data_IF_793167673284
#
_entry.id   IF_793167673284
#
_cell.length_a   1.000
_cell.length_b   1.000
_cell.length_c   1.000
_cell.angle_alpha   90.00
_cell.angle_beta   90.00
_cell.angle_gamma   90.00
#
_symmetry.space_group_name_H-M   'P 1'
#
loop_
_entity.id
_entity.type
_entity.pdbx_description
1 polymer ?
#
# COMPACT_ATOMS: atom_id res chain seq x y z
N UNK A 1 6.43 50.41 3.65
CA UNK A 1 6.58 49.02 2.95
C UNK A 1 6.18 47.69 3.62
N UNK A 2 5.03 47.64 2.50
CA UNK A 2 3.79 46.69 2.83
C UNK A 2 4.28 45.20 2.86
N UNK A 3 4.43 44.55 3.55
CA UNK A 3 4.48 43.58 3.64
C UNK A 3 3.14 42.35 3.05
N UNK A 4 3.60 41.86 1.67
CA UNK A 4 2.57 41.25 0.80
C UNK A 4 2.14 39.73 1.82
N UNK A 5 0.92 39.85 1.94
CA UNK A 5 0.43 38.35 2.30
C UNK A 5 0.29 37.60 1.75
N UNK A 6 1.33 36.60 1.79
CA UNK A 6 1.74 35.20 0.57
C UNK A 6 0.63 33.98 1.05
N UNK A 7 -0.58 34.43 1.82
CA UNK A 7 -1.07 33.20 2.10
C UNK A 7 -2.47 33.33 0.72
N UNK A 8 -2.10 33.92 -0.13
CA UNK A 8 -3.32 33.81 -1.53
C UNK A 8 -3.03 33.15 -2.35
N UNK A 9 -1.47 33.02 -2.24
CA UNK A 9 -1.09 32.05 -3.68
C UNK A 9 -1.20 30.42 -3.61
N UNK A 10 -1.14 30.12 -2.28
CA UNK A 10 -0.85 28.89 -1.94
C UNK A 10 -2.35 28.25 -1.88
N UNK A 11 -3.31 28.49 -1.92
CA UNK A 11 -4.64 27.40 -1.80
C UNK A 11 -4.90 26.77 -2.75
N UNK A 12 -5.11 27.37 -4.23
CA UNK A 12 -5.30 26.92 -5.89
C UNK A 12 -4.28 25.69 -5.70
N UNK A 13 -3.27 25.38 -5.57
CA UNK A 13 -2.26 24.70 -5.98
C UNK A 13 -2.30 23.30 -4.70
N UNK A 14 -2.80 23.78 -3.40
CA UNK A 14 -2.84 22.48 -2.23
C UNK A 14 -4.43 21.99 -2.90
N UNK A 15 -5.35 22.99 -3.45
CA UNK A 15 -6.83 21.90 -3.97
C UNK A 15 -6.35 21.32 -5.11
N UNK A 16 -5.64 21.68 -5.84
CA UNK A 16 -5.29 20.80 -6.84
C UNK A 16 -4.93 19.75 -6.61
N UNK A 17 -3.32 20.03 -5.75
CA UNK A 17 -2.96 18.95 -5.43
C UNK A 17 -3.30 17.59 -4.57
N UNK A 18 -5.01 18.24 -3.81
CA UNK A 18 -5.47 17.15 -3.02
C UNK A 18 -6.60 16.62 -3.98
N UNK A 19 -6.66 17.11 -5.32
CA UNK A 19 -7.88 16.34 -6.02
C UNK A 19 -6.78 15.57 -6.93
N UNK A 20 -5.55 15.41 -6.96
CA UNK A 20 -5.08 14.50 -7.51
C UNK A 20 -4.97 13.08 -6.44
N UNK A 21 -5.09 13.45 -5.75
CA UNK A 21 -4.89 12.34 -4.35
C UNK A 21 -6.52 11.55 -4.39
N UNK A 22 -6.87 10.53 -5.09
CA UNK A 22 -7.72 9.71 -5.15
C UNK A 22 -7.85 8.92 -3.96
N UNK A 23 -7.04 8.50 -2.59
CA UNK A 23 -7.63 8.07 -1.71
C UNK A 23 -7.91 9.43 -0.49
N UNK A 24 -9.07 8.81 -0.20
CA UNK A 24 -9.70 10.25 0.45
C UNK A 24 -8.95 9.98 1.85
N UNK A 25 -8.02 9.30 2.19
CA UNK A 25 -7.73 9.14 3.90
C UNK A 25 -6.26 10.18 3.35
N UNK A 26 -5.63 9.66 2.72
CA UNK A 26 -4.57 10.42 2.24
C UNK A 26 -4.56 12.15 1.82
N UNK A 27 -5.45 12.30 1.13
CA UNK A 27 -6.03 13.78 0.66
C UNK A 27 -6.75 13.94 1.34
N UNK A 28 -7.08 13.52 2.87
CA UNK A 28 -7.72 14.36 4.41
C UNK A 28 -6.00 14.71 4.79
N UNK A 29 -5.62 13.42 4.75
CA UNK A 29 -3.87 13.89 5.72
C UNK A 29 -3.11 15.03 5.27
N UNK A 30 -3.25 15.15 3.53
CA UNK A 30 -2.39 15.99 3.28
C UNK A 30 -3.31 17.50 3.27
N UNK A 31 -4.38 17.56 2.86
CA UNK A 31 -5.27 18.83 3.71
C UNK A 31 -5.00 19.16 4.96
N UNK A 32 -5.06 18.25 5.68
CA UNK A 32 -4.57 18.55 7.34
C UNK A 32 -2.74 19.22 7.46
N UNK A 33 -1.89 18.75 6.73
CA UNK A 33 -0.24 18.97 7.07
C UNK A 33 -0.30 20.95 6.41
N UNK A 34 -1.18 20.95 5.17
CA UNK A 34 -0.82 22.45 4.70
C UNK A 34 -2.26 23.12 5.15
N UNK A 35 -2.92 22.80 6.10
CA UNK A 35 -4.27 23.94 6.59
C UNK A 35 -3.37 24.25 8.11
N UNK A 36 -3.40 25.90 7.64
CA UNK A 36 -2.91 26.69 8.88
C UNK A 36 -3.43 26.41 10.50
N UNK A 37 -2.35 26.22 11.33
CA UNK A 37 -3.18 25.72 12.95
C UNK A 37 -3.57 26.79 12.82
N UNK A 38 -5.46 26.29 12.88
CA UNK A 38 -6.36 27.67 13.59
C UNK A 38 -5.94 27.91 15.23
N UNK A 39 -5.82 29.66 14.74
CA UNK A 39 -5.86 30.18 16.30
C UNK A 39 -7.32 29.94 17.44
N UNK A 40 -6.47 29.40 18.41
CA UNK A 40 -7.84 29.45 19.67
C UNK A 40 -9.14 29.61 19.49
N UNK A 41 -10.30 29.61 19.58
CA UNK A 41 -11.29 30.57 19.37
C UNK A 41 -11.49 31.28 20.59
N UNK A 42 -11.23 32.65 20.28
CA UNK A 42 -11.79 34.02 20.99
C UNK A 42 -13.45 34.25 21.18
N UNK A 43 -13.82 34.10 22.23
CA UNK A 43 -15.15 34.38 22.82
C UNK A 43 -16.05 35.31 21.76
N UNK A 44 -17.09 34.89 21.51
CA UNK A 44 -18.28 35.59 20.15
C UNK A 44 -18.71 36.90 20.33
N UNK A 45 -18.01 38.10 19.72
CA UNK A 45 -18.75 39.20 19.57
C UNK A 45 -19.96 39.48 18.22
N UNK A 46 -20.90 39.08 18.12
CA UNK A 46 -21.76 39.53 17.09
C UNK A 46 -21.62 40.38 16.24
N UNK A 47 -22.03 40.60 15.53
CA UNK A 47 -22.07 42.01 14.47
C UNK A 47 -22.87 41.46 13.14
N UNK A 48 -23.77 41.94 12.86
CA UNK A 48 -24.90 42.09 12.00
C UNK A 48 -23.94 42.53 10.49
N UNK A 49 -24.91 41.60 9.74
CA UNK A 49 -24.50 41.76 8.15
C UNK A 49 -25.21 43.06 7.50
N UNK A 50 -24.80 44.09 6.59
CA UNK A 50 -25.79 44.20 5.78
C UNK A 50 -24.91 43.78 4.56
N UNK A 51 -26.17 43.70 3.54
CA UNK A 51 -25.78 43.28 1.96
C UNK A 51 -25.81 44.65 1.32
N UNK A 52 -24.97 44.37 0.08
CA UNK A 52 -24.46 45.19 -0.87
C UNK A 52 -24.44 44.56 -2.80
N UNK A 53 -25.37 44.79 -3.25
CA UNK A 53 -25.59 44.46 -4.65
C UNK A 53 -24.18 45.14 -5.30
N UNK A 54 -23.71 44.69 -6.59
CA UNK A 54 -23.41 45.24 -7.63
C UNK A 54 -22.28 44.42 -8.84
N UNK A 55 -23.11 44.12 -9.83
CA UNK A 55 -22.96 44.69 -11.30
C UNK A 55 -21.44 44.64 -11.30
N UNK A 56 -20.81 43.44 -12.73
CA UNK A 56 -20.41 43.29 -13.96
C UNK A 56 -19.35 44.17 -14.08
N UNK A 57 -18.08 43.66 -14.50
CA UNK A 57 -18.04 44.04 -16.21
C UNK A 57 -17.13 43.08 -16.82
N UNK A 58 -17.11 42.31 -17.99
CA UNK A 58 -16.77 41.60 -19.09
C UNK A 58 -15.38 42.32 -19.50
N UNK A 59 -14.38 41.86 -19.48
CA UNK A 59 -13.28 42.19 -20.20
C UNK A 59 -12.74 40.71 -21.55
N UNK A 60 -13.07 41.07 -22.46
CA UNK A 60 -12.78 39.93 -23.74
C UNK A 60 -11.34 40.61 -24.35
N UNK A 61 -10.07 39.85 -24.00
CA UNK A 61 -8.91 40.32 -24.79
C UNK A 61 -8.48 38.67 -25.85
N UNK A 62 -8.68 38.63 -26.58
CA UNK A 62 -8.27 37.58 -27.83
C UNK A 62 -6.71 37.91 -28.17
N UNK A 63 -6.14 36.64 -27.96
CA UNK A 63 -4.68 36.71 -28.39
C UNK A 63 -5.10 35.92 -29.60
N UNK A 64 -4.12 36.43 -30.68
CA UNK A 64 -3.98 35.78 -31.84
C UNK A 64 -2.98 35.00 -32.27
N UNK A 65 -2.66 34.33 -31.76
CA UNK A 65 -1.59 32.84 -31.97
C UNK A 65 -1.56 32.25 -33.39
N UNK A 66 -0.69 32.87 -34.29
CA UNK A 66 -0.38 32.11 -35.82
C UNK A 66 0.87 31.10 -35.53
N UNK A 67 0.09 29.68 -35.94
CA UNK A 67 1.14 28.58 -36.09
C UNK A 67 2.64 28.68 -36.99
N UNK A 68 3.73 28.77 -35.94
CA UNK A 68 4.95 28.72 -36.68
C UNK A 68 4.96 27.46 -37.32
N UNK A 69 5.35 27.17 -38.47
CA UNK A 69 5.84 26.12 -38.88
C UNK A 69 7.12 25.52 -39.39
N UNK A 70 7.78 25.11 -38.18
CA UNK A 70 9.00 24.85 -37.98
C UNK A 70 9.36 23.57 -38.92
N UNK A 71 10.01 23.40 -40.11
CA UNK A 71 10.14 22.33 -41.18
C UNK A 71 11.39 21.61 -40.03
N UNK A 72 11.35 20.20 -39.89
CA UNK A 72 12.37 19.57 -39.49
C UNK A 72 12.82 18.85 -40.52
N UNK A 73 14.01 18.98 -40.38
CA UNK A 73 14.89 17.96 -41.92
C UNK A 73 15.11 16.98 -41.40
N UNK A 74 14.79 15.75 -42.42
CA UNK A 74 14.58 14.98 -42.46
C UNK A 74 14.69 14.12 -41.11
N UNK A 75 14.12 12.68 -40.85
CA UNK A 75 15.09 11.84 -39.86
C UNK A 75 15.54 10.91 -40.87
N UNK A 76 16.50 10.52 -40.89
CA UNK A 76 17.17 9.57 -41.07
C UNK A 76 16.64 8.06 -40.47
N UNK A 77 16.40 7.05 -41.26
CA UNK A 77 15.51 6.05 -40.54
C UNK A 77 16.85 5.35 -39.38
N UNK A 78 16.52 5.29 -38.06
CA UNK A 78 17.27 4.94 -37.18
C UNK A 78 16.94 3.23 -37.50
N UNK A 79 17.39 2.38 -37.96
CA UNK A 79 16.76 0.94 -37.18
C UNK A 79 16.39 0.69 -35.95
N UNK A 80 15.63 0.25 -35.81
CA UNK A 80 14.98 -0.14 -34.46
C UNK A 80 15.58 -1.25 -34.07
N UNK A 81 16.86 -0.88 -33.16
CA UNK A 81 17.41 -1.77 -32.55
C UNK A 81 16.47 -2.03 -31.68
N UNK A 82 16.25 -3.78 -31.50
CA UNK A 82 15.62 -4.70 -30.81
C UNK A 82 15.99 -4.09 -29.34
N UNK A 83 15.05 -3.92 -28.22
CA UNK A 83 15.19 -3.49 -26.76
C UNK A 83 16.40 -4.03 -26.42
N UNK A 84 17.41 -4.00 -25.62
CA UNK A 84 18.38 -4.69 -24.93
C UNK A 84 17.86 -5.98 -23.72
N UNK A 85 18.02 -7.45 -24.19
CA UNK A 85 17.67 -8.15 -23.58
C UNK A 85 18.31 -8.26 -22.02
N UNK A 86 17.34 -7.93 -20.88
CA UNK A 86 17.63 -7.94 -19.84
C UNK A 86 18.33 -8.94 -19.08
N UNK A 87 19.82 -9.18 -18.46
CA UNK A 87 20.01 -10.51 -17.72
C UNK A 87 18.45 -10.93 -17.21
N UNK A 88 18.57 -12.33 -16.75
CA UNK A 88 17.46 -12.55 -15.61
C UNK A 88 17.52 -12.24 -14.06
N UNK A 89 16.89 -11.74 -13.90
CA UNK A 89 17.08 -11.25 -11.94
C UNK A 89 17.43 -12.42 -11.54
N UNK A 90 18.77 -12.12 -10.54
CA UNK A 90 18.95 -12.87 -9.81
C UNK A 90 18.04 -13.93 -8.74
N UNK A 91 18.28 -15.04 -8.50
CA UNK A 91 17.76 -15.38 -7.14
C UNK A 91 17.31 -14.75 -5.90
N UNK A 92 15.87 -14.17 -5.54
CA UNK A 92 15.68 -14.02 -4.44
C UNK A 92 16.81 -14.71 -3.44
N UNK A 93 17.33 -13.98 -2.48
CA UNK A 93 18.15 -14.87 -1.33
C UNK A 93 17.29 -15.64 -0.71
N UNK A 94 17.67 -16.75 -0.89
CA UNK A 94 16.95 -18.27 0.25
C UNK A 94 16.33 -17.37 1.58
N UNK A 95 15.90 -17.12 2.05
CA UNK A 95 15.25 -16.98 3.59
C UNK A 95 15.63 -17.88 4.14
N UNK A 96 16.50 -18.42 5.32
CA UNK A 96 16.84 -19.17 6.05
C UNK A 96 15.53 -20.33 6.39
N UNK A 97 15.76 -21.17 7.03
CA UNK A 97 14.65 -22.32 6.60
C UNK A 97 13.46 -22.03 7.08
N UNK A 98 12.43 -22.54 6.09
CA UNK A 98 10.77 -22.60 6.40
C UNK A 98 10.83 -22.96 8.13
N UNK A 99 10.34 -22.17 8.77
CA UNK A 99 9.61 -22.36 10.07
C UNK A 99 8.83 -23.68 10.00
N UNK A 100 8.43 -24.50 11.04
CA UNK A 100 7.46 -25.21 10.73
C UNK A 100 6.65 -25.10 9.72
N UNK A 101 5.64 -26.24 9.12
CA UNK A 101 4.41 -26.33 8.22
C UNK A 101 3.38 -25.66 9.67
N UNK A 102 2.72 -24.87 9.03
CA UNK A 102 1.24 -24.11 9.86
C UNK A 102 0.65 -25.26 10.02
N UNK A 103 0.80 -25.54 11.49
CA UNK A 103 -0.65 -26.85 12.27
C UNK A 103 -1.51 -26.58 11.44
N UNK A 104 -2.00 -28.06 11.16
CA UNK A 104 -3.77 -28.47 10.64
C UNK A 104 -4.98 -27.54 11.17
N UNK A 105 -5.62 -26.36 10.52
CA UNK A 105 -6.80 -25.89 11.84
C UNK A 105 -7.46 -26.01 10.63
N UNK A 106 -8.69 -26.44 11.21
CA UNK A 106 -10.01 -27.04 10.04
C UNK A 106 -10.97 -26.26 11.27
N UNK A 107 -12.40 -26.19 10.28
CA UNK A 107 -13.35 -25.36 11.17
C UNK A 107 -14.32 -26.46 11.68
N UNK A 108 -14.45 -25.78 13.02
CA UNK A 108 -15.36 -26.85 13.92
C UNK A 108 -16.66 -26.32 13.66
N UNK A 109 -16.88 -25.07 13.70
CA UNK A 109 -18.47 -24.79 13.33
C UNK A 109 -18.72 -23.65 12.40
N UNK A 110 -19.18 -23.38 11.10
CA UNK A 110 -19.62 -22.27 10.80
C UNK A 110 -20.81 -22.26 10.63
N UNK A 111 -21.38 -20.93 10.41
CA UNK A 111 -22.70 -20.54 9.91
C UNK A 111 -22.73 -19.20 9.66
N UNK A 112 -24.18 -18.44 9.20
CA UNK A 112 -24.42 -17.07 8.56
C UNK A 112 -24.00 -15.68 9.85
N UNK A 113 -23.50 -15.90 11.28
CA UNK A 113 -23.06 -15.18 12.17
C UNK A 113 -21.25 -15.25 12.54
N UNK A 114 -20.71 -16.52 12.72
CA UNK A 114 -19.52 -16.45 12.96
C UNK A 114 -19.13 -17.92 12.04
N UNK A 115 -17.93 -18.06 11.77
CA UNK A 115 -17.13 -19.34 11.81
C UNK A 115 -16.06 -19.54 13.44
N UNK A 116 -16.05 -20.57 13.66
CA UNK A 116 -15.03 -21.13 14.84
C UNK A 116 -14.10 -22.22 14.33
N UNK A 117 -12.90 -22.48 14.29
CA UNK A 117 -11.88 -22.84 13.78
C UNK A 117 -11.29 -23.85 15.29
N UNK A 118 -10.39 -24.88 14.83
CA UNK A 118 -9.96 -25.89 15.95
C UNK A 118 -8.40 -25.38 16.89
N UNK A 119 -8.16 -24.11 16.18
CA UNK A 119 -7.23 -23.26 16.76
C UNK A 119 -8.23 -22.37 18.03
N UNK A 120 -9.13 -21.73 17.79
CA UNK A 120 -9.82 -21.43 18.89
C UNK A 120 -10.14 -20.21 18.04
N UNK A 121 -9.95 -19.42 16.68
CA UNK A 121 -10.27 -18.79 15.88
C UNK A 121 -11.75 -18.81 15.86
N UNK A 122 -12.58 -17.13 16.56
CA UNK A 122 -13.76 -17.25 16.32
C UNK A 122 -13.82 -15.69 14.86
N UNK A 123 -14.46 -16.10 13.34
CA UNK A 123 -14.15 -14.84 12.65
C UNK A 123 -15.70 -14.42 12.99
N UNK A 124 -15.93 -13.25 13.02
CA UNK A 124 -17.90 -13.09 13.16
C UNK A 124 -17.92 -12.53 11.20
N UNK A 125 -19.09 -12.61 10.89
CA UNK A 125 -19.72 -13.04 9.45
C UNK A 125 -20.80 -11.58 9.30
N UNK A 126 -21.08 -11.03 9.85
CA UNK A 126 -22.28 -9.83 9.78
C UNK A 126 -21.49 -8.58 8.81
N UNK A 127 -20.59 -8.51 8.54
CA UNK A 127 -19.74 -7.76 7.85
C UNK A 127 -19.91 -7.54 6.34
N UNK A 128 -19.36 -9.29 6.56
CA UNK A 128 -19.08 -9.38 5.40
C UNK A 128 -19.81 -9.20 3.93
N UNK A 129 -19.28 -8.90 2.96
CA UNK A 129 -19.26 -8.48 1.53
C UNK A 129 -18.99 -9.18 0.61
N UNK A 130 -19.58 -9.21 -0.83
CA UNK A 130 -18.92 -10.03 -1.80
C UNK A 130 -17.74 -9.01 -2.19
N UNK A 131 -17.03 -8.87 -3.23
CA UNK A 131 -16.83 -8.29 -4.17
C UNK A 131 -16.44 -9.08 -5.58
N UNK A 132 -15.16 -8.68 -6.05
CA UNK A 132 -14.49 -8.76 -7.85
C UNK A 132 -14.05 -10.22 -7.19
N UNK A 133 -14.10 -11.52 -7.81
CA UNK A 133 -13.34 -12.68 -7.10
C UNK A 133 -12.17 -12.63 -8.12
N UNK A 134 -11.11 -13.68 -6.55
CA UNK A 134 -9.94 -13.43 -6.48
C UNK A 134 -9.45 -14.01 -7.92
N UNK A 135 -8.42 -13.46 -8.69
CA UNK A 135 -7.83 -14.00 -10.38
C UNK A 135 -6.89 -13.35 -10.31
N UNK A 136 -5.46 -13.62 -10.72
CA UNK A 136 -4.39 -13.03 -11.09
C UNK A 136 -3.24 -13.85 -11.57
N UNK A 137 -1.94 -13.16 -11.62
CA UNK A 137 -1.43 -14.42 -12.32
C UNK A 137 0.09 -14.34 -11.73
N UNK A 138 0.51 -15.49 -11.05
CA UNK A 138 1.69 -15.56 -10.52
C UNK A 138 2.89 -15.50 -10.91
N UNK A 139 3.66 -14.41 -11.67
CA UNK A 139 5.17 -14.34 -12.16
C UNK A 139 6.08 -15.39 -12.07
N UNK A 140 6.61 -15.95 -13.33
CA UNK A 140 7.77 -16.66 -12.57
C UNK A 140 8.79 -16.07 -12.45
N UNK A 141 9.90 -15.85 -11.73
CA UNK A 141 10.95 -15.11 -11.37
C UNK A 141 12.16 -15.11 -12.90
N UNK A 142 12.21 -16.17 -13.21
CA UNK A 142 13.24 -16.40 -13.78
C UNK A 142 13.09 -15.99 -15.46
N UNK A 143 11.97 -15.66 -15.69
CA UNK A 143 11.54 -15.47 -16.99
C UNK A 143 11.80 -13.82 -16.92
N UNK A 144 12.86 -13.81 -18.36
CA UNK A 144 14.00 -12.25 -17.76
C UNK A 144 12.40 -11.33 -18.74
N UNK A 145 11.57 -11.71 -19.94
CA UNK A 145 10.85 -11.40 -20.10
C UNK A 145 9.29 -10.93 -19.56
N UNK A 146 9.41 -11.11 -18.36
CA UNK A 146 8.11 -10.95 -17.53
C UNK A 146 6.54 -11.66 -18.26
N UNK A 147 6.34 -12.22 -18.51
CA UNK A 147 5.56 -12.65 -19.60
C UNK A 147 4.84 -13.91 -18.98
N UNK A 148 5.92 -14.97 -18.84
CA UNK A 148 5.41 -16.07 -18.40
C UNK A 148 4.90 -15.85 -17.13
N UNK A 149 3.38 -16.95 -16.89
CA UNK A 149 3.27 -17.00 -15.08
C UNK A 149 1.77 -17.99 -15.33
N UNK A 150 1.64 -17.93 -14.25
CA UNK A 150 0.13 -19.08 -13.74
C UNK A 150 -0.87 -18.32 -13.41
N UNK A 151 -2.09 -18.60 -14.18
CA UNK A 151 -3.13 -17.78 -13.17
C UNK A 151 -3.44 -19.14 -12.11
N UNK A 152 -4.33 -17.70 -10.87
CA UNK A 152 -4.54 -18.46 -10.03
C UNK A 152 -5.91 -17.80 -9.60
N UNK A 153 -6.24 -18.44 -8.02
CA UNK A 153 -7.74 -17.71 -7.78
C UNK A 153 -7.29 -17.96 -6.02
N UNK A 154 -6.51 -19.22 -5.70
CA UNK A 154 -6.07 -19.00 -4.50
C UNK A 154 -5.14 -17.68 -3.81
N UNK A 155 -5.16 -17.75 -2.44
CA UNK A 155 -4.60 -16.76 -1.92
C UNK A 155 -2.90 -16.96 -1.60
N UNK A 156 -1.85 -15.96 -2.36
CA UNK A 156 -0.52 -16.51 -1.89
C UNK A 156 -0.04 -15.49 -0.95
N UNK A 157 -0.18 -15.01 -0.85
CA UNK A 157 0.03 -14.39 0.90
C UNK A 157 -0.61 -13.58 1.74
N UNK A 158 0.13 -12.78 2.78
CA UNK A 158 -1.19 -12.09 3.39
C UNK A 158 -0.48 -10.69 3.56
N UNK A 159 -1.09 -9.30 3.26
CA UNK A 159 -0.63 -8.14 3.69
C UNK A 159 -1.35 -7.59 4.71
N UNK A 160 -0.48 -7.11 5.75
CA UNK A 160 -0.71 -6.39 7.33
C UNK A 160 -0.49 -4.72 7.21
N UNK A 161 -2.16 -4.60 7.58
CA UNK A 161 -2.43 -3.12 7.60
C UNK A 161 -2.64 -2.62 9.33
N UNK A 162 -2.61 -0.76 8.90
CA UNK A 162 -3.17 -0.84 10.38
C UNK A 162 -4.51 0.04 9.37
N UNK A 163 -5.55 0.48 10.20
CA UNK A 163 -6.44 1.14 10.17
C UNK A 163 -6.26 3.00 9.51
N UNK A 164 -5.42 3.17 10.37
CA UNK A 164 -5.35 4.53 10.71
C UNK A 164 -6.52 5.51 10.86
N UNK A 165 -7.46 4.57 11.09
CA UNK A 165 -8.84 5.09 12.07
C UNK A 165 -8.86 6.32 13.10
N UNK A 166 -9.24 6.80 13.56
CA UNK A 166 -9.64 7.66 14.60
C UNK A 166 -9.28 6.80 15.66
N UNK A 167 -8.79 6.83 16.86
CA UNK A 167 -8.25 5.83 18.21
C UNK A 167 -8.79 6.94 19.49
N UNK A 168 -10.03 5.92 20.21
CA UNK A 168 -10.49 6.22 21.58
C UNK A 168 -9.47 5.87 22.28
N UNK A 169 -9.45 6.85 23.31
CA UNK A 169 -8.52 5.88 24.52
C UNK A 169 -9.23 4.71 25.03
N UNK A 170 -7.84 3.74 25.25
CA UNK A 170 -8.45 2.18 25.93
C UNK A 170 -8.77 2.01 27.28
N UNK A 171 -9.96 3.06 27.77
CA UNK A 171 -10.17 2.41 28.96
C UNK A 171 -11.76 2.82 29.39
N UNK A 172 -11.76 1.83 30.53
CA UNK A 172 -13.20 1.11 30.98
C UNK A 172 -14.64 2.90 30.23
N UNK A 173 -13.76 3.58 31.16
CA UNK A 173 -14.80 5.43 31.21
C UNK A 173 -15.30 5.76 29.61
N UNK A 174 -14.64 5.16 28.77
CA UNK A 174 -14.82 5.21 27.06
C UNK A 174 -15.27 4.50 26.45
N UNK A 175 -16.21 3.50 27.29
CA UNK A 175 -16.98 1.69 25.95
C UNK A 175 -18.02 2.63 25.36
N UNK A 176 -18.29 3.63 25.19
CA UNK A 176 -19.73 3.90 24.46
C UNK A 176 -18.38 4.56 23.40
N UNK A 177 -17.72 5.47 23.43
CA UNK A 177 -17.29 5.61 22.50
C UNK A 177 -16.59 4.90 21.19
N UNK A 178 -15.96 4.32 22.65
CA UNK A 178 -15.04 2.37 21.77
C UNK A 178 -15.84 2.10 20.64
N UNK A 179 -17.19 1.60 21.15
CA UNK A 179 -18.51 0.85 20.62
C UNK A 179 -18.45 1.56 19.35
N UNK A 180 -19.03 3.22 19.30
CA UNK A 180 -19.33 3.88 18.32
C UNK A 180 -18.02 4.05 17.08
N UNK A 181 -16.76 4.37 17.57
CA UNK A 181 -15.83 4.03 16.82
C UNK A 181 -15.76 2.88 16.22
N UNK A 182 -15.20 1.93 16.47
CA UNK A 182 -15.10 0.73 15.74
C UNK A 182 -16.37 0.67 15.02
N UNK A 183 -17.68 0.42 15.38
CA UNK A 183 -18.81 0.58 14.39
C UNK A 183 -19.06 1.17 13.55
N UNK A 184 -18.42 2.45 13.06
CA UNK A 184 -18.21 3.62 12.41
C UNK A 184 -17.15 2.94 11.35
N UNK A 185 -16.28 2.51 12.19
CA UNK A 185 -15.05 1.65 11.04
C UNK A 185 -15.10 0.21 10.31
N UNK A 186 -16.22 -0.45 10.70
CA UNK A 186 -16.42 -1.65 10.08
C UNK A 186 -17.30 -1.09 9.23
N UNK A 187 -18.23 -0.04 9.38
CA UNK A 187 -19.26 0.59 8.23
C UNK A 187 -18.60 0.92 7.36
N UNK A 188 -17.35 1.69 7.17
CA UNK A 188 -16.34 2.35 6.54
C UNK A 188 -16.14 1.15 5.62
N UNK A 189 -14.99 0.61 6.26
CA UNK A 189 -14.40 -0.78 5.35
C UNK A 189 -15.28 -1.76 4.88
N UNK A 190 -16.01 -2.11 5.18
CA UNK A 190 -17.52 -2.61 4.45
C UNK A 190 -17.79 -2.18 3.27
N UNK A 191 -18.53 -1.00 3.24
CA UNK A 191 -18.57 0.10 2.48
C UNK A 191 -17.82 0.56 1.41
N UNK A 192 -16.93 0.53 1.53
CA UNK A 192 -15.29 0.70 0.80
C UNK A 192 -14.65 -0.82 0.18
N UNK A 193 -15.16 -1.77 0.72
CA UNK A 193 -14.87 -3.20 0.51
C UNK A 193 -13.11 -3.51 0.80
N UNK A 194 -12.73 -2.75 1.44
CA UNK A 194 -11.07 -2.49 2.16
C UNK A 194 -11.31 -3.76 3.28
N UNK A 195 -9.86 -4.35 2.80
CA UNK A 195 -9.20 -5.48 3.70
C UNK A 195 -10.42 -6.78 3.58
N UNK A 196 -9.68 -8.46 3.90
CA UNK A 196 -10.56 -9.53 3.88
C UNK A 196 -10.78 -9.15 5.68
N UNK A 197 -10.21 -8.77 5.91
CA UNK A 197 -10.39 -8.94 7.64
C UNK A 197 -10.08 -8.02 8.43
N UNK A 198 -10.94 -7.69 9.49
CA UNK A 198 -10.40 -6.46 10.62
C UNK A 198 -10.23 -7.23 11.78
N UNK A 199 -9.15 -6.59 12.21
CA UNK A 199 -9.03 -7.26 14.03
C UNK A 199 -9.09 -6.07 14.66
N UNK A 200 -10.23 -5.92 15.28
CA UNK A 200 -10.83 -4.37 16.01
C UNK A 200 -9.55 -4.70 17.74
N UNK A 201 -9.68 -3.78 18.71
CA UNK A 201 -8.78 -3.37 19.60
C UNK A 201 -9.55 -4.49 20.75
N UNK A 202 -10.50 -4.86 20.67
CA UNK A 202 -10.81 -6.00 21.50
C UNK A 202 -10.43 -7.71 20.97
N UNK A 203 -9.18 -7.54 19.93
CA UNK A 203 -9.16 -9.07 19.02
C UNK A 203 -10.11 -9.56 18.68
N UNK A 204 -11.10 -8.65 17.86
CA UNK A 204 -12.41 -9.86 17.75
C UNK A 204 -11.59 -9.85 15.67
N UNK A 205 -12.09 -10.70 15.45
CA UNK A 205 -11.95 -11.13 13.64
C UNK A 205 -13.27 -10.93 13.18
N UNK A 206 -13.11 -10.03 12.47
CA UNK A 206 -14.71 -9.51 11.04
C UNK A 206 -13.73 -9.98 10.15
N UNK A 207 -14.99 -10.68 9.43
CA UNK A 207 -14.74 -11.01 7.58
C UNK A 207 -15.72 -9.48 7.25
N UNK A 208 -14.84 -9.05 6.07
CA UNK A 208 -15.22 -7.76 5.46
C UNK A 208 -15.08 -8.39 3.99
N UNK A 209 -14.11 -8.90 3.66
CA UNK A 209 -14.43 -9.25 2.04
C UNK A 209 -14.03 -10.90 2.29
N UNK A 210 -14.87 -11.73 1.31
CA UNK A 210 -14.69 -12.92 1.36
C UNK A 210 -13.01 -13.41 1.45
N UNK A 211 -12.91 -14.58 1.44
CA UNK A 211 -11.32 -14.43 0.95
C UNK A 211 -10.97 -15.11 -0.48
N UNK A 212 -11.81 -15.82 -1.37
CA UNK A 212 -12.42 -15.59 -2.54
C UNK A 212 -12.37 -14.82 -3.29
N UNK A 213 -12.65 -13.19 -2.77
CA UNK A 213 -12.70 -11.96 -3.76
C UNK A 213 -11.56 -11.84 -3.17
N UNK A 214 -10.75 -10.29 -4.07
CA UNK A 214 -10.05 -9.36 -3.90
C UNK A 214 -10.62 -8.48 -2.79
N UNK A 215 -9.57 -7.91 -2.12
CA UNK A 215 -10.12 -7.12 -1.11
C UNK A 215 -9.35 -5.60 -2.17
N UNK A 216 -9.78 -4.13 -1.49
CA UNK A 216 -8.84 -3.35 -1.99
C UNK A 216 -8.13 -2.83 -0.57
N UNK A 217 -7.05 -3.29 -0.19
CA UNK A 217 -5.89 -2.86 0.50
C UNK A 217 -4.53 -2.60 0.31
N UNK A 218 -4.06 -3.11 -0.80
CA UNK A 218 -2.59 -2.89 -1.01
C UNK A 218 -2.01 -2.19 -1.83
N UNK A 219 -3.48 -2.06 -3.23
CA UNK A 219 -2.81 -1.11 -4.34
C UNK A 219 -1.42 -1.36 -5.35
N UNK A 220 -1.36 -0.22 -5.51
CA UNK A 220 0.39 -0.12 -6.27
C UNK A 220 0.91 -1.12 -5.40
N UNK A 221 1.30 -2.37 -5.33
CA UNK A 221 2.44 -2.87 -5.00
C UNK A 221 3.22 -4.49 -5.10
N UNK A 222 4.13 -4.75 -4.55
CA UNK A 222 5.15 -6.04 -5.10
C UNK A 222 5.84 -6.63 -4.29
N UNK A 223 5.40 -8.08 -4.18
CA UNK A 223 6.47 -8.46 -3.59
C UNK A 223 6.91 -10.05 -4.68
N UNK A 224 7.57 -10.72 -3.97
CA UNK A 224 8.38 -12.02 -4.69
C UNK A 224 8.54 -13.09 -3.45
N UNK A 225 8.47 -14.60 -3.99
CA UNK A 225 9.15 -15.33 -3.20
C UNK A 225 10.18 -15.59 -3.76
N UNK A 226 10.78 -17.34 -3.38
CA UNK A 226 11.51 -17.97 -4.44
C UNK A 226 11.22 -18.26 -5.88
N UNK A 227 10.05 -18.21 -6.20
CA UNK A 227 9.57 -18.80 -7.66
C UNK A 227 8.63 -17.92 -7.88
N UNK A 228 8.18 -16.87 -7.65
CA UNK A 228 7.28 -16.27 -8.20
C UNK A 228 7.49 -14.38 -7.53
N UNK A 229 6.84 -13.74 -8.74
CA UNK A 229 6.58 -12.30 -8.22
C UNK A 229 4.83 -12.45 -8.24
N UNK A 230 5.08 -11.05 -7.57
CA UNK A 230 3.39 -10.64 -7.78
C UNK A 230 3.35 -8.94 -7.79
N UNK A 231 2.14 -8.51 -8.53
CA UNK A 231 2.01 -7.19 -8.59
C UNK A 231 1.00 -6.74 -8.76
N UNK A 232 0.30 -5.81 -7.62
CA UNK A 232 -1.18 -5.64 -7.27
C UNK A 232 -1.62 -6.40 -6.51
N UNK A 233 -1.00 -6.30 -5.04
CA UNK A 233 -1.39 -7.84 -4.12
C UNK A 233 -2.78 -7.19 -3.77
N UNK A 234 -4.06 -6.64 -4.36
CA UNK A 234 -5.12 -6.60 -4.08
C UNK A 234 -5.61 -8.49 -4.49
N UNK A 235 -5.16 -8.72 -5.28
CA UNK A 235 -5.52 -9.23 -6.32
C UNK A 235 -4.91 -10.88 -5.98
N UNK A 236 -4.19 -10.74 -5.00
CA UNK A 236 -3.23 -12.37 -5.10
C UNK A 236 -2.58 -12.65 -3.53
N UNK A 237 -3.19 -11.32 -2.75
CA UNK A 237 -2.60 -11.55 -1.30
C UNK A 237 -4.22 -11.12 -0.28
N UNK A 238 -4.28 -11.49 1.02
CA UNK A 238 -5.28 -11.32 1.78
C UNK A 238 -4.88 -10.13 2.26
N UNK A 239 -5.75 -8.92 2.19
CA UNK A 239 -5.47 -7.81 3.76
C UNK A 239 -6.18 -8.50 4.80
N UNK A 240 -5.24 -8.12 6.05
CA UNK A 240 -5.74 -8.16 7.15
C UNK A 240 -5.11 -7.08 7.68
N UNK A 241 -6.34 -5.96 8.51
CA UNK A 241 -6.13 -4.83 9.08
C UNK A 241 -6.46 -4.97 10.68
N UNK A 242 -5.35 -4.21 11.16
CA UNK A 242 -5.54 -4.13 13.00
C UNK A 242 -6.33 -2.41 13.05
N UNK A 243 -7.11 -2.37 14.06
CA UNK A 243 -7.84 -1.07 14.28
C UNK A 243 -6.71 -0.61 14.82
N UNK A 244 -6.13 -0.24 14.48
CA UNK A 244 -4.43 0.63 14.88
C UNK A 244 -4.08 2.10 13.98
N UNK A 245 -3.43 2.90 14.58
CA UNK A 245 -2.52 3.84 13.69
C UNK A 245 -0.94 3.26 13.68
N UNK A 246 -0.35 3.99 13.00
CA UNK A 246 1.27 3.92 12.52
C UNK A 246 1.78 5.23 13.18
N UNK A 247 2.37 5.24 14.03
CA UNK A 247 3.19 6.23 14.52
C UNK A 247 4.07 7.21 13.81
N UNK A 248 4.02 8.50 13.55
CA UNK A 248 5.10 9.30 12.75
C UNK A 248 6.62 8.34 13.31
N UNK A 249 7.43 8.45 12.31
CA UNK A 249 8.65 7.90 12.32
C UNK A 249 9.08 7.22 12.80
N UNK A 250 10.16 6.93 13.94
CA UNK A 250 10.24 5.79 14.59
C UNK A 250 9.00 5.23 16.23
N UNK A 251 7.87 6.04 16.07
CA UNK A 251 6.60 5.85 16.98
C UNK A 251 6.32 4.63 16.59
N UNK A 252 6.11 3.62 18.05
CA UNK A 252 5.31 2.60 17.72
C UNK A 252 4.37 2.26 17.33
N UNK A 253 3.96 1.86 16.04
CA UNK A 253 2.19 1.06 15.89
C UNK A 253 2.12 -0.08 17.12
N UNK A 254 1.41 0.79 18.00
CA UNK A 254 0.64 -0.55 19.20
C UNK A 254 -0.33 -1.03 18.89
N UNK A 255 -0.58 -2.36 18.29
CA UNK A 255 -1.53 -3.50 18.40
C UNK A 255 -1.30 -3.91 19.96
N UNK A 256 -2.72 -4.39 20.78
CA UNK A 256 -3.20 -4.59 21.74
C UNK A 256 -2.96 -6.00 21.80
N UNK A 257 -1.85 -6.69 22.91
CA UNK A 257 -1.90 -8.33 23.22
C UNK A 257 -3.45 -8.72 22.57
N UNK A 258 -4.68 -8.63 22.71
CA UNK A 258 -5.80 -9.57 22.51
C UNK A 258 -5.95 -9.39 20.63
N UNK A 259 -5.33 -8.34 20.00
CA UNK A 259 -5.13 -8.54 18.48
C UNK A 259 -3.91 -8.65 17.88
N UNK A 260 -2.88 -9.15 18.75
CA UNK A 260 -1.49 -9.55 18.48
C UNK A 260 -1.94 -11.47 18.35
N UNK A 261 -2.90 -11.89 19.49
CA UNK A 261 -3.28 -12.95 19.52
C UNK A 261 -3.82 -13.40 18.58
N UNK A 262 -5.30 -12.70 18.09
CA UNK A 262 -5.86 -12.79 17.30
C UNK A 262 -5.37 -12.97 15.72
N UNK A 263 -4.37 -12.11 15.67
CA UNK A 263 -4.15 -11.84 14.12
C UNK A 263 -3.00 -13.20 13.78
N UNK A 264 -1.92 -14.21 15.66
CA UNK A 264 -1.51 -14.96 15.53
C UNK A 264 -2.63 -16.57 15.22
N UNK A 265 -3.92 -16.71 15.60
CA UNK A 265 -4.84 -17.34 15.17
C UNK A 265 -5.31 -17.10 13.81
N UNK A 266 -5.37 -15.92 13.43
CA UNK A 266 -6.09 -15.95 12.05
C UNK A 266 -5.16 -16.51 10.75
N UNK A 267 -3.57 -15.72 11.22
CA UNK A 267 -2.40 -16.28 10.28
C UNK A 267 -2.06 -17.63 10.16
N UNK A 268 -2.10 -18.09 11.11
CA UNK A 268 -1.91 -19.63 11.35
C UNK A 268 -3.28 -20.47 10.39
N UNK A 269 -4.73 -20.19 10.90
CA UNK A 269 -5.86 -20.69 9.97
C UNK A 269 -4.98 -20.56 8.72
N UNK A 270 -5.10 -19.62 8.05
CA UNK A 270 -4.83 -18.49 6.36
C UNK A 270 -3.58 -19.96 5.95
N UNK A 271 -2.72 -19.43 6.77
CA UNK A 271 -1.46 -20.26 6.14
C UNK A 271 -1.58 -21.91 6.06
N UNK A 272 -2.30 -22.07 7.27
CA UNK A 272 -2.87 -24.10 7.08
C UNK A 272 -4.11 -24.17 5.91
N UNK A 273 -5.25 -23.05 5.69
CA UNK A 273 -5.81 -22.99 4.93
C UNK A 273 -5.42 -23.41 2.73
N UNK A 274 -4.36 -22.27 3.16
CA UNK A 274 -3.81 -21.77 1.56
C UNK A 274 -2.54 -21.96 1.49
N UNK A 275 -1.63 -22.88 2.33
CA UNK A 275 -0.13 -23.52 2.02
C UNK A 275 0.12 -21.98 1.93
N UNK A 276 -0.20 -21.19 2.34
CA UNK A 276 0.96 -19.40 2.48
C UNK A 276 1.76 -19.94 2.94
N UNK A 277 2.86 -19.57 2.57
CA UNK A 277 4.49 -19.38 3.08
C UNK A 277 4.81 -18.32 4.05
N UNK A 278 5.54 -19.14 4.77
CA UNK A 278 5.41 -17.88 5.97
C UNK A 278 6.33 -16.61 5.41
N UNK A 279 7.07 -16.83 3.99
CA UNK A 279 7.66 -15.39 3.31
C UNK A 279 7.04 -14.78 2.82
N UNK A 280 5.60 -15.35 2.37
CA UNK A 280 4.30 -14.24 1.70
C UNK A 280 3.69 -13.69 2.82
N UNK A 281 3.76 -13.46 3.93
CA UNK A 281 3.18 -12.87 5.25
C UNK A 281 4.02 -11.52 5.45
N UNK A 282 3.71 -10.57 5.26
CA UNK A 282 4.33 -9.09 4.68
C UNK A 282 3.84 -8.22 5.10
N UNK A 283 3.82 -7.06 5.75
CA UNK A 283 3.11 -5.87 5.94
C UNK A 283 3.27 -4.98 5.01
N UNK A 284 2.43 -3.71 4.88
CA UNK A 284 2.08 -2.88 3.65
C UNK A 284 3.31 -2.09 3.38
N UNK A 285 4.21 -1.59 4.07
CA UNK A 285 5.27 -0.76 3.90
C UNK A 285 6.62 -1.68 3.77
N UNK A 286 6.42 -2.96 3.59
CA UNK A 286 7.20 -3.55 2.55
C UNK A 286 7.27 -4.03 1.17
N UNK A 287 6.00 -3.52 0.72
CA UNK A 287 5.35 -3.84 -0.47
C UNK A 287 4.30 -2.86 -1.34
N UNK A 288 4.59 -1.34 -0.57
CA UNK A 288 3.68 -0.65 -1.49
C UNK A 288 4.92 0.35 -2.27
N UNK A 289 4.28 0.65 -3.27
CA UNK A 289 5.13 1.01 -3.82
C UNK A 289 4.42 2.48 -4.92
N UNK A 290 5.24 3.11 -5.16
CA UNK A 290 4.36 4.58 -6.30
C UNK A 290 4.58 4.56 -7.12
N UNK A 291 3.89 4.15 -8.78
CA UNK A 291 4.12 4.26 -10.20
C UNK A 291 4.16 5.59 -10.51
N UNK A 292 3.90 6.57 -10.27
CA UNK A 292 4.09 7.66 -10.62
C UNK A 292 5.30 8.71 -10.36
N UNK A 293 6.09 8.38 -9.44
CA UNK A 293 7.17 8.89 -9.52
C UNK A 293 8.59 7.35 -9.31
N UNK A 294 8.09 6.16 -9.23
CA UNK A 294 9.12 5.01 -9.83
C UNK A 294 9.77 4.77 -8.14
N UNK A 295 8.75 5.13 -6.93
CA UNK A 295 9.70 5.18 -5.58
C UNK A 295 8.62 4.19 -4.80
N UNK A 296 9.61 3.18 -3.61
CA UNK A 296 9.19 2.49 -3.01
C UNK A 296 8.66 3.35 -1.62
N UNK A 297 8.10 2.81 -0.72
CA UNK A 297 7.33 3.18 0.77
C UNK A 297 5.96 4.65 0.08
N UNK A 298 5.17 4.21 -0.29
CA UNK A 298 4.25 4.91 -0.89
C UNK A 298 3.35 5.00 0.96
N UNK A 299 3.13 4.09 1.32
CA UNK A 299 2.36 3.80 2.44
C UNK A 299 3.41 2.65 3.45
N UNK A 300 3.50 3.33 4.76
CA UNK A 300 4.45 2.81 5.54
C UNK A 300 3.68 2.61 7.34
N UNK A 301 2.24 2.36 6.70
CA UNK A 301 1.71 1.01 7.74
C UNK A 301 2.25 -0.36 8.44
N UNK A 302 2.80 -0.30 9.45
CA UNK A 302 3.92 -1.56 9.54
C UNK A 302 5.37 -1.24 9.12
N UNK A 303 5.85 0.00 9.28
CA UNK A 303 7.07 0.16 8.66
C UNK A 303 8.45 -0.67 9.38
N UNK A 304 7.71 -0.34 10.93
CA UNK A 304 8.38 -1.07 12.03
C UNK A 304 8.01 -1.71 13.12
N UNK A 305 7.69 -2.55 13.83
CA UNK A 305 7.55 -2.89 14.93
C UNK A 305 6.45 -4.06 15.04
N UNK A 306 6.01 -4.48 13.55
CA UNK A 306 5.24 -5.57 13.34
C UNK A 306 5.55 -6.99 14.23
N UNK A 307 4.62 -7.37 15.14
CA UNK A 307 4.96 -8.88 15.63
C UNK A 307 5.22 -9.82 15.16
N UNK A 308 6.17 -10.29 14.13
CA UNK A 308 6.61 -11.70 13.61
C UNK A 308 6.51 -12.57 14.13
N UNK A 309 7.18 -12.74 15.21
CA UNK A 309 7.55 -13.98 15.92
C UNK A 309 5.88 -14.11 16.77
N UNK A 310 5.65 -13.29 17.17
CA UNK A 310 4.17 -13.45 18.37
C UNK A 310 3.10 -14.10 17.05
N UNK A 311 3.33 -13.68 15.94
CA UNK A 311 2.49 -14.60 14.95
C UNK A 311 2.86 -15.65 14.37
N UNK A 312 3.71 -16.68 14.97
CA UNK A 312 5.00 -17.46 14.72
C UNK A 312 5.51 -17.48 12.89
N UNK A 313 6.08 -16.26 12.87
CA UNK A 313 6.65 -16.08 11.43
C UNK A 313 8.10 -15.37 11.48
N UNK A 314 8.76 -15.70 10.85
CA UNK A 314 10.07 -15.12 10.79
C UNK A 314 10.24 -13.38 10.25
N UNK A 315 11.08 -12.82 11.23
CA UNK A 315 11.16 -11.37 10.81
C UNK A 315 12.15 -11.31 9.26
N UNK A 316 11.73 -10.77 8.52
CA UNK A 316 11.29 -10.52 7.19
C UNK A 316 11.73 -8.77 6.49
N UNK A 317 11.58 -8.05 7.19
CA UNK A 317 12.02 -6.25 7.23
C UNK A 317 12.77 -6.39 6.58
N UNK A 318 14.63 -6.93 6.67
CA UNK A 318 15.35 -6.71 6.51
C UNK A 318 15.29 -6.93 4.19
N UNK A 319 14.58 -8.27 4.07
CA UNK A 319 14.56 -8.98 2.77
C UNK A 319 14.94 -8.01 2.01
N UNK A 320 15.59 -8.46 0.50
CA UNK A 320 15.94 -7.35 0.22
C UNK A 320 14.70 -6.81 -0.97
N UNK A 321 14.19 -5.25 -1.51
CA UNK A 321 12.91 -5.14 -1.88
C UNK A 321 13.04 -5.58 -3.19
N UNK A 322 11.76 -6.50 -3.74
CA UNK A 322 11.55 -7.17 -4.39
C UNK A 322 11.11 -6.08 -5.59
N UNK A 323 10.57 -4.51 -4.97
CA UNK A 323 10.43 -3.85 -6.03
C UNK A 323 11.20 -3.02 -6.48
N UNK A 324 12.44 -2.62 -5.84
CA UNK A 324 13.81 -1.75 -6.38
C UNK A 324 14.49 -3.14 -7.14
N UNK A 325 14.75 -4.32 -6.86
CA UNK A 325 15.37 -5.76 -7.86
C UNK A 325 14.64 -5.97 -8.66
N UNK A 326 13.34 -6.20 -8.91
CA UNK A 326 12.45 -6.66 -10.06
C UNK A 326 12.62 -5.31 -11.72
N UNK A 327 12.03 -4.07 -10.65
CA UNK A 327 12.01 -3.03 -11.54
C UNK A 327 11.81 -1.85 -11.27
N UNK A 328 13.49 -1.78 -10.85
CA UNK A 328 14.15 -0.11 -10.39
C UNK A 328 13.15 0.50 -9.56
N UNK A 329 12.06 0.16 -8.82
CA UNK A 329 11.75 1.29 -7.67
C UNK A 329 12.97 1.94 -7.17
N UNK A 330 13.11 3.13 -7.26
CA UNK A 330 14.42 3.90 -6.34
C UNK A 330 13.40 4.64 -4.46
N UNK A 331 14.67 4.98 -4.25
CA UNK A 331 14.27 5.70 -2.84
C UNK A 331 14.59 6.92 -2.46
N UNK A 332 14.26 7.97 -1.86
CA UNK A 332 14.88 9.34 -1.49
C UNK A 332 15.63 9.31 -0.33
N UNK A 333 16.14 10.02 -0.15
CA UNK A 333 16.93 9.85 1.51
C UNK A 333 16.59 10.17 3.04
N UNK A 334 14.77 10.76 2.57
CA UNK A 334 13.74 10.12 3.38
C UNK A 334 13.38 8.94 4.17
N UNK A 335 13.85 7.78 3.35
CA UNK A 335 12.71 6.82 3.41
C UNK A 335 13.22 6.05 4.64
N UNK A 336 14.67 6.33 5.21
CA UNK A 336 14.72 5.72 5.90
C UNK A 336 14.07 6.36 7.42
N UNK A 337 13.95 7.16 7.54
CA UNK A 337 13.47 8.39 8.48
C UNK A 337 11.70 7.75 8.39
N UNK A 338 11.69 7.69 7.14
CA UNK A 338 10.05 7.21 7.81
C UNK A 338 9.93 5.87 7.56
N UNK A 339 10.61 4.53 6.60
CA UNK A 339 10.47 3.21 6.84
C UNK A 339 11.04 2.30 7.65
N UNK A 340 11.83 3.41 8.66
CA UNK A 340 13.04 2.68 9.76
C UNK A 340 14.49 2.33 9.28
N UNK A 341 15.28 1.73 9.84
CA UNK A 341 16.47 1.27 9.45
C UNK A 341 16.66 -0.15 8.48
N UNK A 342 15.29 -1.17 9.31
CA UNK A 342 15.63 -2.50 8.86
C UNK A 342 15.25 -2.73 7.28
N UNK A 343 13.85 -1.62 6.68
CA UNK A 343 13.12 -1.80 5.56
C UNK A 343 14.37 -1.24 4.82
N UNK A 344 14.81 -0.02 5.44
CA UNK A 344 15.85 0.59 4.84
C UNK A 344 17.37 -0.25 4.03
N UNK A 345 17.98 -0.82 5.42
CA UNK A 345 18.82 -1.88 4.82
C UNK A 345 18.40 -2.66 3.82
N UNK A 346 17.01 -3.46 3.38
CA UNK A 346 16.43 -4.01 2.72
C UNK A 346 16.69 -3.56 1.02
N UNK A 347 16.15 -2.38 1.35
CA UNK A 347 16.66 -1.33 -0.22
C UNK A 347 17.25 -0.65 -0.74
N UNK A 348 18.58 -0.79 0.12
CA UNK A 348 20.18 -0.71 0.00
C UNK A 348 20.73 -1.85 -0.71
N UNK A 349 20.34 -2.67 0.19
CA UNK A 349 20.92 -4.19 -0.58
C UNK A 349 20.19 -4.58 -1.91
N UNK A 350 18.96 -4.05 -2.04
CA UNK A 350 18.45 -4.45 -3.44
C UNK A 350 18.79 -3.46 -3.99
N UNK A 351 19.65 -2.26 -3.86
CA UNK A 351 19.73 -1.14 -4.76
C UNK A 351 21.59 -1.42 -5.32
N UNK A 352 22.10 -2.01 -4.11
CA UNK A 352 23.44 -2.64 -4.43
C UNK A 352 23.57 -3.65 -5.73
N UNK A 353 22.77 -4.57 -5.45
CA UNK A 353 22.59 -5.95 -6.30
C UNK A 353 22.38 -5.40 -7.80
N UNK A 354 20.76 -4.00 -7.94
CA UNK A 354 20.48 -3.85 -8.75
C UNK A 354 21.80 -3.09 -9.68
N UNK A 355 22.92 -2.46 -9.16
CA UNK A 355 24.20 -1.34 -9.89
C UNK A 355 24.95 -2.72 -10.14
N UNK A 356 24.93 -3.44 -9.77
CA UNK A 356 26.01 -4.78 -9.61
C UNK A 356 25.73 -5.63 -11.46
N UNK A 357 24.42 -5.58 -11.62
CA UNK A 357 23.68 -6.44 -12.62
C UNK A 357 23.51 -5.24 -13.45
N UNK A 358 23.30 -4.13 -13.52
CA UNK A 358 23.63 -3.10 -14.41
C UNK A 358 25.28 -2.86 -15.19
N UNK A 359 26.04 -2.86 -14.23
CA UNK A 359 27.88 -3.28 -14.51
C UNK A 359 27.82 -4.63 -15.36
N UNK A 360 27.30 -5.86 -14.77
CA UNK A 360 27.28 -6.70 -15.78
C UNK A 360 26.58 -6.98 -17.21
N UNK A 361 25.53 -6.42 -17.12
CA UNK A 361 25.04 -5.81 -18.33
C UNK A 361 25.72 -4.38 -19.31
N UNK A 362 27.03 -4.11 -19.02
CA UNK A 362 27.33 -3.00 -19.69
C UNK A 362 26.38 -1.81 -19.77
N UNK A 363 25.53 -1.53 -19.10
CA UNK A 363 24.30 -0.15 -18.93
C UNK A 363 25.09 0.85 -17.63
N UNK A 364 24.95 1.92 -18.18
CA UNK A 364 24.41 2.48 -16.88
C UNK A 364 23.50 2.42 -16.12
N UNK A 365 23.49 3.01 -14.84
CA UNK A 365 22.56 2.38 -13.87
C UNK A 365 20.89 2.63 -14.21
N UNK A 366 21.05 4.27 -14.57
CA UNK A 366 20.09 4.96 -15.36
C UNK A 366 19.47 3.99 -16.55
N UNK A 367 20.10 3.63 -17.49
CA UNK A 367 19.09 3.16 -18.79
C UNK A 367 18.96 1.93 -17.92
N UNK A 368 19.71 0.84 -17.41
CA UNK A 368 18.96 -0.17 -16.76
C UNK A 368 17.76 -0.63 -15.87
N UNK A 369 17.84 0.77 -15.15
CA UNK A 369 16.88 1.40 -14.19
C UNK A 369 15.33 1.73 -15.34
N UNK A 370 15.80 2.39 -16.18
CA UNK A 370 14.82 2.68 -17.35
C UNK A 370 13.91 1.29 -18.05
N UNK A 371 15.34 0.85 -18.13
CA UNK A 371 14.82 -0.92 -18.83
C UNK A 371 13.59 -1.03 -17.95
N UNK A 372 14.21 -1.75 -16.68
CA UNK A 372 12.99 -2.24 -15.34
C UNK A 372 11.95 -1.83 -15.68
N UNK A 373 11.77 -0.29 -15.62
CA UNK A 373 10.57 1.01 -15.36
C UNK A 373 9.42 0.15 -16.56
N UNK A 374 9.96 -0.15 -18.02
CA UNK A 374 9.71 -0.53 -18.51
C UNK A 374 8.75 -1.51 -19.21
N UNK A 375 9.53 -2.38 -18.00
CA UNK A 375 9.23 -4.09 -17.92
C UNK A 375 8.20 -3.95 -16.95
N UNK A 376 7.80 -3.02 -15.93
CA UNK A 376 6.78 -2.92 -15.03
C UNK A 376 5.62 -2.68 -15.54
N UNK A 377 5.48 -1.37 -16.75
CA UNK A 377 4.48 -0.79 -17.10
C UNK A 377 4.05 -1.92 -18.15
N UNK A 378 4.96 -2.90 -19.05
CA UNK A 378 4.25 -3.64 -19.28
C UNK A 378 2.96 -5.02 -18.66
N UNK A 379 3.83 -5.20 -17.57
CA UNK A 379 2.94 -6.61 -16.62
C UNK A 379 1.85 -5.61 -16.53
N UNK A 380 1.92 -4.06 -16.11
CA UNK A 380 0.88 -3.52 -15.22
C UNK A 380 -0.68 -3.29 -16.30
N UNK A 381 0.34 -3.00 -17.54
CA UNK A 381 -1.13 -3.05 -19.14
C UNK A 381 -1.62 -4.86 -19.20
N UNK A 382 -0.69 -5.69 -19.05
CA UNK A 382 -1.41 -6.87 -19.09
C UNK A 382 -2.38 -7.58 -18.34
N UNK A 383 -2.10 -7.12 -17.00
CA UNK A 383 -3.17 -7.18 -16.13
C UNK A 383 -4.88 -6.63 -16.28
N UNK A 384 -4.80 -5.22 -16.87
CA UNK A 384 -5.81 -4.83 -17.11
C UNK A 384 -6.64 -5.34 -18.33
N UNK A 385 -6.27 -6.12 -19.33
CA UNK A 385 -6.82 -6.45 -20.48
C UNK A 385 -6.99 -8.14 -20.46
#
# INVERSE_FOLDING_TARGET
>A
MRQLDQSHVKRPLVDWTARQIHDPVWRLRYLRSVAPLAPAPTPATRWRSPKTLGLLTLLALGLVVAPLSLRVPGAANAASAAPPTLPAPPPIPRMEPALAPAADVWPVEKNSHFDIYSNGLRIENQYAVSHRPRTYVAFINDNSEGTGGERRSDPAGIVYHTTESQQAPFESSQNNLLKRVGESLLDYVRRRRCYNFLIDRFGRVFRIVSESDAADHAGHSVWADDRHFYVNLNDSFIGISFEAQTGGGETLTIAGSAQVRAAAMLTEMLRSRYKIPASNCVTHAQVSVNPSNMQIGYHVDWASSFPFEKLGLPDNYATPSPAVSLFGFGFDASYEQRAGVRLAAGAVEAESGLMERARKAHLSLAAYRKALHLRYLRIMANQRG
#
